data_IF_223390661505
#
_entry.id   IF_223390661505
#
_cell.length_a   1.000
_cell.length_b   1.000
_cell.length_c   1.000
_cell.angle_alpha   90.00
_cell.angle_beta   90.00
_cell.angle_gamma   90.00
#
_symmetry.space_group_name_H-M   'P 1'
#
loop_
_entity.id
_entity.type
_entity.pdbx_description
1 polymer ?
#
# COMPACT_ATOMS: atom_id res chain seq x y z
N UNK A 1 -9.55 14.65 -6.04
CA UNK A 1 -8.39 13.10 -6.17
C UNK A 1 -7.05 13.03 -5.46
N UNK A 2 -7.00 12.60 -4.89
CA UNK A 2 -5.78 12.81 -4.15
C UNK A 2 -5.22 11.41 -5.35
N UNK A 3 -3.87 11.56 -5.85
CA UNK A 3 -2.89 10.54 -6.84
C UNK A 3 -2.24 9.76 -5.57
N UNK A 4 -2.54 8.37 -6.36
CA UNK A 4 -1.62 7.56 -5.42
C UNK A 4 -0.21 7.29 -5.21
N UNK A 5 0.26 7.29 -4.20
CA UNK A 5 1.61 7.27 -4.09
C UNK A 5 2.34 6.32 -5.24
N UNK A 6 3.31 6.94 -6.42
CA UNK A 6 3.66 6.60 -7.00
C UNK A 6 5.11 5.47 -6.59
N UNK A 7 5.51 4.60 -7.39
CA UNK A 7 6.61 3.77 -7.18
C UNK A 7 7.94 3.97 -6.79
N UNK A 8 7.80 5.47 -7.43
CA UNK A 8 9.70 6.29 -7.23
C UNK A 8 9.43 6.83 -5.74
N UNK A 9 8.43 7.59 -5.47
CA UNK A 9 7.86 8.06 -3.84
C UNK A 9 7.81 7.32 -2.94
N UNK A 10 7.10 5.82 -3.18
CA UNK A 10 7.38 4.61 -2.05
C UNK A 10 9.13 4.19 -1.75
N UNK A 11 10.09 4.09 -2.97
CA UNK A 11 11.18 3.67 -3.10
C UNK A 11 11.91 5.10 -2.21
N UNK A 12 11.27 6.21 -1.65
CA UNK A 12 12.56 7.19 -1.29
C UNK A 12 11.88 7.31 0.21
N UNK A 13 10.85 6.69 0.94
CA UNK A 13 10.71 6.32 2.20
C UNK A 13 11.47 5.77 3.17
N UNK A 14 11.56 6.37 3.72
CA UNK A 14 12.07 5.10 5.32
C UNK A 14 11.43 3.73 5.26
N UNK A 15 12.14 1.92 5.49
CA UNK A 15 11.25 1.23 5.76
C UNK A 15 10.08 1.42 6.84
N UNK A 16 10.61 2.25 8.00
CA UNK A 16 9.35 2.52 9.09
C UNK A 16 8.59 3.47 8.89
N UNK A 17 8.50 4.01 7.69
CA UNK A 17 7.16 5.28 7.86
C UNK A 17 6.94 4.65 6.10
N UNK A 18 7.13 3.60 5.23
CA UNK A 18 6.56 2.58 4.50
C UNK A 18 5.29 1.42 5.07
N UNK A 19 5.83 1.36 6.16
CA UNK A 19 5.71 0.06 6.83
C UNK A 19 4.09 0.33 7.50
N UNK A 20 4.26 2.27 8.11
CA UNK A 20 2.76 2.52 8.67
C UNK A 20 1.99 2.72 7.50
N UNK A 21 2.09 3.57 6.62
CA UNK A 21 0.99 3.58 5.22
C UNK A 21 0.92 2.46 4.61
N UNK A 22 1.60 1.42 4.46
CA UNK A 22 1.27 -0.12 4.69
C UNK A 22 -0.06 -0.34 5.46
N UNK A 23 0.18 -0.64 6.78
CA UNK A 23 -1.10 -0.48 8.01
C UNK A 23 -2.21 0.50 7.53
N UNK A 24 -1.83 1.45 7.44
CA UNK A 24 -3.14 2.60 6.53
C UNK A 24 -3.73 2.32 5.46
N UNK A 25 -2.83 1.30 4.45
CA UNK A 25 -3.52 1.19 3.04
C UNK A 25 -4.33 -0.15 3.54
N UNK A 26 -4.13 -0.81 4.57
CA UNK A 26 -4.31 -2.25 4.53
C UNK A 26 -6.02 -2.06 5.28
N UNK A 27 -5.82 -0.91 6.09
CA UNK A 27 -7.31 -0.76 6.45
C UNK A 27 -8.31 -0.22 6.09
N UNK A 28 -7.93 0.75 4.46
CA UNK A 28 -8.99 1.61 3.56
C UNK A 28 -9.27 0.35 2.46
N UNK A 29 -8.06 -0.68 2.48
CA UNK A 29 -8.45 -2.00 1.52
C UNK A 29 -9.68 -3.06 2.18
N UNK A 30 -9.54 -3.51 3.40
CA UNK A 30 -10.36 -3.96 4.19
C UNK A 30 -12.23 -3.34 4.38
N UNK A 31 -11.98 -1.86 4.57
CA UNK A 31 -13.03 -1.53 4.76
C UNK A 31 -13.65 -1.52 3.29
N UNK A 32 -13.22 -0.97 2.41
CA UNK A 32 -13.86 -1.14 0.58
C UNK A 32 -14.50 -2.49 0.12
N UNK A 33 -13.41 -3.67 0.99
CA UNK A 33 -14.03 -5.03 0.70
C UNK A 33 -15.10 -5.10 1.52
N UNK A 34 -15.72 -5.06 2.88
CA UNK A 34 -16.49 -4.64 3.69
C UNK A 34 -17.58 -4.23 2.67
N UNK A 35 -17.37 -2.95 2.26
CA UNK A 35 -18.28 -1.93 1.74
C UNK A 35 -18.46 -2.81 0.43
N UNK A 36 -17.93 -3.20 -0.11
CA UNK A 36 -18.47 -4.25 -1.88
C UNK A 36 -18.88 -5.62 -1.02
N UNK A 37 -18.80 -6.10 -0.32
CA UNK A 37 -19.59 -7.11 0.18
C UNK A 37 -21.00 -7.25 0.67
N UNK A 38 -20.81 -5.90 1.28
CA UNK A 38 -22.12 -5.30 1.74
C UNK A 38 -23.20 -4.80 0.91
N UNK A 39 -23.09 -4.24 -0.27
CA UNK A 39 -23.57 -3.41 -1.20
C UNK A 39 -23.40 -2.09 -0.89
N UNK A 40 -22.95 -1.66 -0.02
CA UNK A 40 -22.27 -0.24 0.68
C UNK A 40 -21.79 0.65 -0.24
N UNK A 41 -20.37 0.16 -1.08
CA UNK A 41 -19.94 0.64 -1.83
C UNK A 41 -20.31 0.39 -3.49
N UNK A 42 -20.19 0.95 -4.12
CA UNK A 42 -20.72 1.06 -5.21
C UNK A 42 -19.58 1.07 -6.44
N UNK A 43 -18.53 1.16 -6.06
CA UNK A 43 -17.11 2.19 -6.83
C UNK A 43 -16.25 0.92 -6.15
N UNK A 44 -16.33 -0.51 -7.25
CA UNK A 44 -15.32 -1.65 -7.20
C UNK A 44 -14.17 -1.44 -7.78
N UNK A 45 -14.32 -0.52 -8.72
CA UNK A 45 -13.52 -0.13 -8.95
C UNK A 45 -11.97 0.37 -8.19
N UNK A 46 -12.55 1.38 -7.31
CA UNK A 46 -11.81 1.90 -6.42
C UNK A 46 -11.17 0.70 -5.34
N UNK A 47 -11.59 -0.06 -4.97
CA UNK A 47 -11.69 -1.53 -4.29
C UNK A 47 -10.40 -2.04 -4.62
N UNK A 48 -10.30 -2.33 -6.01
CA UNK A 48 -9.31 -3.31 -7.02
C UNK A 48 -8.07 -2.16 -6.99
N UNK A 49 -8.20 -0.39 -7.23
CA UNK A 49 -6.95 0.22 -7.38
C UNK A 49 -6.44 0.24 -6.12
N UNK A 50 -7.05 0.18 -4.81
CA UNK A 50 -6.46 0.52 -3.64
C UNK A 50 -5.26 -1.17 -3.14
N UNK A 51 -6.29 -1.69 -3.30
CA UNK A 51 -5.84 -3.75 -3.48
C UNK A 51 -4.60 -3.53 -4.35
N UNK A 52 -4.42 -2.93 -5.86
CA UNK A 52 -3.21 -3.13 -6.24
C UNK A 52 -2.17 -1.93 -5.56
N UNK A 53 -2.56 -1.10 -5.04
CA UNK A 53 -1.33 0.17 -4.00
C UNK A 53 -1.25 -1.01 -3.68
N UNK A 54 -2.03 -1.28 -2.49
CA UNK A 54 -1.38 -2.21 -1.01
C UNK A 54 -0.32 -3.25 -1.44
N UNK A 55 -0.60 -3.96 -3.04
CA UNK A 55 0.44 -4.93 -3.21
C UNK A 55 1.78 -4.49 -4.06
N UNK A 56 1.49 -3.53 -4.29
CA UNK A 56 2.83 -2.39 -5.04
C UNK A 56 3.85 -1.82 -3.35
N UNK A 57 2.89 -1.67 -2.51
CA UNK A 57 3.63 -0.81 -1.32
C UNK A 57 4.58 -2.12 -0.23
N UNK A 58 3.68 -3.22 -0.59
CA UNK A 58 4.34 -4.93 -0.13
C UNK A 58 5.21 -5.01 -0.97
N UNK A 59 5.31 -4.78 -2.28
CA UNK A 59 6.73 -5.30 -3.03
C UNK A 59 7.88 -4.37 -2.80
N UNK A 60 8.01 -3.07 -2.66
CA UNK A 60 8.75 -2.16 -2.83
C UNK A 60 9.13 -2.55 -1.17
N UNK A 61 8.61 -2.73 -0.24
CA UNK A 61 8.63 -2.71 1.23
C UNK A 61 10.00 -3.24 1.42
N UNK A 62 9.42 -4.65 0.95
CA UNK A 62 9.99 -5.68 0.61
C UNK A 62 11.84 -5.57 0.02
N UNK A 63 11.84 -5.01 -0.55
CA UNK A 63 13.00 -4.03 -1.74
C UNK A 63 13.85 -3.50 -0.73
N UNK A 64 12.78 -2.64 0.01
CA UNK A 64 14.10 -1.26 0.59
C UNK A 64 14.14 -2.14 2.07
N UNK A 65 14.01 -3.02 2.61
CA UNK A 65 14.34 -4.19 4.03
C UNK A 65 15.53 -4.79 3.53
N UNK A 66 15.38 -5.19 2.50
CA UNK A 66 16.47 -6.03 1.91
C UNK A 66 17.74 -5.65 1.54
N UNK A 67 17.60 -4.62 1.02
CA UNK A 67 18.26 -3.40 0.78
C UNK A 67 19.33 -2.95 2.23
N UNK A 68 18.78 -2.53 2.94
CA UNK A 68 19.05 -1.86 4.66
C UNK A 68 19.83 -2.78 4.90
N UNK A 69 19.40 -4.49 5.06
CA UNK A 69 20.29 -5.23 5.74
C UNK A 69 21.73 -5.26 5.04
N UNK A 70 21.93 -4.99 3.96
CA UNK A 70 23.16 -5.31 3.05
C UNK A 70 24.66 -4.39 3.24
N UNK A 71 23.72 -2.69 4.23
CA UNK A 71 24.80 -1.73 4.41
C UNK A 71 25.47 -2.04 5.54
N UNK A 72 25.27 -2.87 6.73
CA UNK A 72 25.98 -3.02 7.35
C UNK A 72 26.95 -4.12 7.51
N UNK A 73 28.34 -4.46 6.43
CA UNK A 73 29.11 -5.58 6.72
C UNK A 73 30.16 -4.83 6.19
#
# INVERSE_FOLDING_TARGET
MSALTTTKELHKMSPKDLLKEIIAQENTVVKLRLGVKLGKEKDSAKYIREKKQLARMKTVYSSVSSSSEKNEN
#
